data_IF_753651965578
#
_entry.id   IF_753651965578
#
_cell.length_a   1.000
_cell.length_b   1.000
_cell.length_c   1.000
_cell.angle_alpha   90.00
_cell.angle_beta   90.00
_cell.angle_gamma   90.00
#
_symmetry.space_group_name_H-M   'P 1'
#
loop_
_entity.id
_entity.type
_entity.pdbx_description
1 polymer ?
#
# COMPACT_ATOMS: atom_id res chain seq x y z
N UNK A 1 3.43 -0.67 -51.95
CA UNK A 1 4.05 -0.40 -50.95
C UNK A 1 2.80 0.60 -49.66
N UNK A 2 2.61 -0.84 -49.05
CA UNK A 2 1.56 -0.15 -48.12
C UNK A 2 1.16 -1.15 -46.87
N UNK A 3 2.83 -1.17 -46.22
CA UNK A 3 2.59 -2.26 -45.31
C UNK A 3 3.03 -1.41 -43.95
N UNK A 4 3.55 -0.06 -43.79
CA UNK A 4 4.31 0.32 -42.87
C UNK A 4 3.22 1.12 -41.89
N UNK A 5 1.98 1.23 -42.24
CA UNK A 5 0.80 2.16 -41.37
C UNK A 5 0.15 1.01 -40.36
N UNK A 6 0.05 -0.26 -41.05
CA UNK A 6 -0.48 -1.09 -40.00
C UNK A 6 -0.20 -1.24 -38.92
N UNK A 7 1.14 -1.86 -38.67
CA UNK A 7 1.87 -2.49 -37.59
C UNK A 7 2.22 -1.22 -36.26
N UNK A 8 2.11 0.13 -36.85
CA UNK A 8 2.37 0.83 -35.77
C UNK A 8 1.48 1.48 -34.58
N UNK A 9 0.00 0.99 -35.01
CA UNK A 9 -1.20 1.49 -34.42
C UNK A 9 -1.35 0.15 -33.69
N UNK A 10 -1.25 -0.64 -34.21
CA UNK A 10 -1.22 -1.78 -33.09
C UNK A 10 -0.26 -2.69 -31.97
N UNK A 11 1.20 -1.99 -32.04
CA UNK A 11 2.14 -1.55 -31.27
C UNK A 11 1.43 -0.61 -29.63
N UNK A 12 0.92 0.27 -30.58
CA UNK A 12 0.58 1.56 -29.55
C UNK A 12 -0.56 1.04 -28.83
N UNK A 13 -1.62 0.38 -29.21
CA UNK A 13 -2.91 -0.07 -28.58
C UNK A 13 -2.27 -1.35 -27.62
N UNK A 14 -1.46 -2.08 -28.06
CA UNK A 14 -1.15 -3.26 -27.00
C UNK A 14 -0.27 -3.04 -25.78
N UNK A 15 0.42 -1.48 -26.24
CA UNK A 15 1.44 -1.19 -24.61
C UNK A 15 0.56 0.08 -24.31
N UNK A 16 -0.53 0.38 -24.34
CA UNK A 16 -1.85 1.33 -23.50
C UNK A 16 -2.69 -0.05 -22.43
N UNK A 17 -2.80 -0.93 -23.41
CA UNK A 17 -3.64 -1.98 -22.78
C UNK A 17 -2.56 -2.35 -21.63
N UNK A 18 -1.10 -2.75 -21.72
CA UNK A 18 -0.51 -3.27 -20.96
C UNK A 18 -0.15 -2.32 -20.07
N UNK A 19 0.36 -1.11 -19.98
CA UNK A 19 -0.02 0.04 -19.11
C UNK A 19 -1.25 -0.07 -18.34
N UNK A 20 -2.15 -0.12 -18.70
CA UNK A 20 -3.84 0.22 -17.44
C UNK A 20 -3.71 -1.24 -17.03
N UNK A 21 -3.20 -2.49 -17.37
CA UNK A 21 -3.16 -3.31 -16.41
C UNK A 21 -2.35 -3.43 -15.56
N UNK A 22 -1.11 -2.69 -15.66
CA UNK A 22 -0.10 -2.65 -14.62
C UNK A 22 -0.91 -1.50 -13.46
N UNK A 23 -1.56 -0.46 -13.91
CA UNK A 23 -1.77 0.35 -12.94
C UNK A 23 -3.21 -0.16 -12.23
N UNK A 24 -3.80 -1.42 -12.94
CA UNK A 24 -4.53 -1.68 -12.57
C UNK A 24 -4.14 -2.70 -11.21
N UNK A 25 -3.61 -3.42 -12.03
CA UNK A 25 -2.42 -4.43 -10.89
C UNK A 25 -2.29 -3.96 -9.42
N UNK A 26 -1.78 -2.46 -9.92
CA UNK A 26 -1.20 -1.64 -8.63
C UNK A 26 -2.30 -1.25 -7.55
N UNK A 27 -3.68 -1.03 -7.82
CA UNK A 27 -4.64 -0.57 -7.12
C UNK A 27 -5.31 -1.80 -6.37
N UNK A 28 -4.91 -2.76 -7.31
CA UNK A 28 -5.86 -3.89 -6.66
C UNK A 28 -4.40 -4.58 -5.42
N UNK A 29 -3.37 -4.31 -5.71
CA UNK A 29 -2.85 -4.97 -4.86
C UNK A 29 -2.71 -3.83 -3.62
N UNK A 30 -2.81 -2.77 -3.41
CA UNK A 30 -3.07 -1.36 -2.45
C UNK A 30 -4.22 -1.57 -1.55
N UNK A 31 -5.22 -1.90 -2.57
CA UNK A 31 -6.84 -2.60 -1.68
C UNK A 31 -6.65 -3.74 -0.66
N UNK A 32 -5.74 -4.65 -1.36
CA UNK A 32 -5.85 -6.15 -0.50
C UNK A 32 -4.50 -5.93 0.36
N UNK A 33 -3.41 -4.87 0.50
CA UNK A 33 -3.06 -4.80 1.07
C UNK A 33 -3.16 -3.96 2.12
N UNK A 34 -4.18 -2.98 2.10
CA UNK A 34 -5.43 -2.14 3.10
C UNK A 34 -5.99 -3.02 3.90
N UNK A 35 -6.31 -3.87 3.47
CA UNK A 35 -7.51 -4.78 3.66
C UNK A 35 -6.79 -5.56 5.22
N UNK A 36 -5.37 -6.10 4.62
CA UNK A 36 -4.81 -7.07 5.24
C UNK A 36 -4.13 -6.34 6.45
N UNK A 37 -3.81 -4.80 6.22
CA UNK A 37 -3.29 -4.01 7.70
C UNK A 37 -4.71 -4.09 8.65
N UNK A 38 -5.53 -3.50 7.55
CA UNK A 38 -7.00 -3.28 8.99
C UNK A 38 -7.25 -4.82 9.82
N UNK A 39 -7.12 -5.80 9.18
CA UNK A 39 -7.04 -6.86 10.17
C UNK A 39 -6.23 -7.63 10.72
N UNK A 40 -5.62 -6.66 10.93
CA UNK A 40 -3.99 -6.45 11.90
C UNK A 40 -2.72 -7.91 11.16
N UNK A 41 -3.34 -8.49 10.24
CA UNK A 41 -2.80 -9.70 9.62
C UNK A 41 -1.21 -9.31 8.69
N UNK A 42 -0.37 -8.60 9.17
CA UNK A 42 1.00 -8.13 9.08
C UNK A 42 1.82 -9.26 7.97
N UNK A 43 1.72 -10.33 8.22
CA UNK A 43 2.16 -11.07 7.94
C UNK A 43 2.22 -11.42 6.40
N UNK A 44 0.70 -11.20 6.20
CA UNK A 44 -0.11 -11.37 4.68
C UNK A 44 -0.04 -9.80 4.49
N UNK A 45 -0.11 -8.48 4.79
CA UNK A 45 0.28 -7.37 4.43
C UNK A 45 1.94 -7.58 3.41
N UNK A 46 2.93 -7.53 4.26
CA UNK A 46 4.15 -7.49 3.58
C UNK A 46 4.36 -7.53 2.37
N UNK A 47 4.24 -9.17 1.92
CA UNK A 47 4.84 -9.45 0.53
C UNK A 47 3.46 -8.36 -0.48
N UNK A 48 2.62 -7.75 -0.17
CA UNK A 48 1.55 -7.24 -0.94
C UNK A 48 2.50 -5.58 -0.61
N UNK A 49 3.11 -5.03 0.05
CA UNK A 49 3.56 -3.76 0.08
C UNK A 49 4.94 -4.07 -0.78
N UNK A 50 5.74 -5.29 -1.16
CA UNK A 50 6.75 -5.60 -1.91
C UNK A 50 6.45 -4.94 -3.39
N UNK A 51 5.26 -6.00 -3.53
CA UNK A 51 4.80 -5.94 -4.52
C UNK A 51 4.42 -4.41 -5.30
N UNK A 52 3.22 -4.35 -4.63
CA UNK A 52 2.86 -2.89 -4.48
C UNK A 52 3.86 -1.40 -5.01
N UNK A 53 5.31 -1.87 -4.04
CA UNK A 53 6.70 -1.05 -4.08
C UNK A 53 6.79 -1.14 -5.68
N UNK A 54 6.85 -2.95 -6.14
CA UNK A 54 7.73 -2.86 -7.57
C UNK A 54 7.16 -2.58 -8.27
N UNK A 55 5.41 -2.39 -8.60
CA UNK A 55 4.60 -1.94 -9.79
C UNK A 55 4.88 -0.91 -9.50
N UNK A 56 4.78 0.33 -8.28
CA UNK A 56 4.96 1.23 -8.32
C UNK A 56 6.09 1.99 -8.49
N UNK A 57 7.38 1.62 -9.12
CA UNK A 57 8.56 1.66 -9.46
C UNK A 57 8.32 1.74 -10.92
N UNK A 58 7.84 0.65 -11.45
CA UNK A 58 8.12 -0.04 -12.73
C UNK A 58 6.85 1.43 -13.39
N UNK A 59 5.84 1.61 -12.79
CA UNK A 59 4.68 2.12 -13.39
C UNK A 59 5.72 3.97 -13.40
N UNK A 60 6.42 4.13 -12.52
CA UNK A 60 7.03 5.74 -12.46
C UNK A 60 8.08 5.47 -13.21
N UNK A 61 9.01 4.68 -13.72
CA UNK A 61 9.83 4.99 -14.44
C UNK A 61 9.38 4.63 -15.95
N UNK A 62 8.06 3.94 -16.11
CA UNK A 62 7.86 3.85 -17.35
C UNK A 62 6.72 5.55 -17.90
N UNK A 63 6.60 6.16 -16.75
CA UNK A 63 6.01 7.56 -16.42
C UNK A 63 3.87 7.48 -17.17
N UNK A 64 4.26 6.61 -16.52
CA UNK A 64 2.52 6.05 -16.94
C UNK A 64 1.30 6.69 -16.41
N UNK A 65 1.92 6.98 -14.89
CA UNK A 65 0.66 8.23 -14.27
C UNK A 65 0.56 9.45 -14.64
N UNK A 66 1.96 9.93 -15.14
CA UNK A 66 2.01 11.43 -15.93
C UNK A 66 1.07 11.67 -17.00
N UNK A 67 0.49 10.65 -17.53
CA UNK A 67 -0.24 10.57 -18.97
C UNK A 67 -1.42 11.27 -18.17
N UNK A 68 -2.20 11.95 -19.02
CA UNK A 68 -3.38 12.49 -18.72
C UNK A 68 -4.78 11.50 -18.47
N UNK A 69 -4.83 10.33 -19.34
CA UNK A 69 -5.62 9.36 -19.18
C UNK A 69 -6.03 8.70 -18.24
N UNK A 70 -4.47 8.61 -17.27
CA UNK A 70 -4.54 7.81 -15.87
C UNK A 70 -4.59 8.84 -14.38
N UNK A 71 -5.44 10.08 -14.76
CA UNK A 71 -5.16 10.87 -13.88
C UNK A 71 -6.10 10.61 -12.92
N UNK A 72 -7.25 9.79 -12.94
CA UNK A 72 -8.09 9.33 -11.98
C UNK A 72 -7.79 8.06 -11.40
N UNK A 73 -6.81 7.19 -11.72
CA UNK A 73 -6.11 6.25 -11.56
C UNK A 73 -4.95 6.89 -10.19
N UNK A 74 -4.49 7.78 -10.96
CA UNK A 74 -3.23 8.42 -10.00
C UNK A 74 -3.86 8.94 -8.85
N UNK A 75 -5.02 9.90 -8.99
CA UNK A 75 -5.70 10.37 -7.62
C UNK A 75 -6.03 8.97 -6.70
N UNK A 76 -6.97 7.94 -7.09
CA UNK A 76 -7.02 6.78 -6.57
C UNK A 76 -5.97 6.45 -5.88
N UNK A 77 -4.70 6.15 -6.46
CA UNK A 77 -3.49 5.26 -6.07
C UNK A 77 -2.83 6.19 -4.83
N UNK A 78 -2.69 7.45 -5.50
CA UNK A 78 -2.76 8.48 -4.42
C UNK A 78 -2.93 8.63 -2.84
N UNK A 79 -4.88 8.62 -3.15
CA UNK A 79 -5.93 8.26 -1.52
C UNK A 79 -5.38 6.91 -1.10
N UNK A 80 -4.94 6.13 -1.21
CA UNK A 80 -4.39 4.51 -0.84
C UNK A 80 -3.44 4.68 -0.20
N UNK A 81 -2.27 4.82 -0.66
CA UNK A 81 -1.17 5.43 0.00
C UNK A 81 -1.10 6.24 1.26
N UNK A 82 -2.28 7.05 1.20
CA UNK A 82 -2.75 8.22 2.68
C UNK A 82 -3.20 7.23 3.51
N UNK A 83 -4.41 6.62 2.79
CA UNK A 83 -4.55 5.74 4.35
C UNK A 83 -4.04 4.80 4.66
N UNK A 84 -3.02 3.86 3.70
CA UNK A 84 -2.20 2.77 4.29
C UNK A 84 -1.63 3.37 5.53
N UNK A 85 -0.60 4.49 5.11
CA UNK A 85 -0.60 5.66 5.82
C UNK A 85 -1.07 6.28 7.67
N UNK A 86 -2.17 6.14 7.37
CA UNK A 86 -3.06 6.35 8.58
C UNK A 86 -3.08 5.32 9.51
N UNK A 87 -3.62 3.96 8.86
CA UNK A 87 -3.91 3.03 9.66
C UNK A 87 -2.63 2.41 10.03
N UNK A 88 -1.38 2.95 9.44
CA UNK A 88 0.00 2.20 10.19
C UNK A 88 0.05 3.00 11.17
N UNK A 89 -0.25 4.51 10.99
CA UNK A 89 0.40 4.95 12.57
C UNK A 89 -1.18 4.98 13.37
N UNK A 90 -2.04 4.65 13.40
CA UNK A 90 -3.56 4.37 14.28
C UNK A 90 -3.08 3.01 14.46
N UNK A 91 -2.15 2.30 14.07
CA UNK A 91 -1.97 0.90 14.98
C UNK A 91 -0.49 0.91 15.44
N UNK A 92 0.13 1.80 15.21
CA UNK A 92 1.54 2.41 16.29
C UNK A 92 0.98 3.28 17.41
N UNK A 93 -0.03 3.46 17.70
CA UNK A 93 -0.64 4.28 18.37
C UNK A 93 -1.46 3.10 19.38
N UNK A 94 -1.92 2.64 18.91
CA UNK A 94 -2.74 1.56 19.91
C UNK A 94 -1.16 0.58 20.61
N UNK A 95 -0.51 0.35 19.59
CA UNK A 95 0.75 -0.42 20.05
C UNK A 95 0.81 0.32 21.34
N UNK A 96 1.27 1.08 21.03
CA UNK A 96 1.98 2.19 22.14
C UNK A 96 1.47 2.62 23.46
N UNK A 97 0.10 2.14 23.73
CA UNK A 97 -1.07 2.80 24.24
C UNK A 97 -1.24 1.50 24.98
N UNK A 98 -0.88 0.43 25.23
CA UNK A 98 -1.10 -0.92 25.75
C UNK A 98 0.64 -1.47 25.97
N UNK A 99 1.37 -1.27 25.65
CA UNK A 99 2.74 -1.46 26.14
C UNK A 99 2.63 -0.23 27.40
N UNK A 100 2.09 1.18 27.69
CA UNK A 100 1.93 1.81 29.07
C UNK A 100 1.06 1.17 29.70
N UNK A 101 0.25 0.77 29.08
CA UNK A 101 -1.17 -0.15 30.32
C UNK A 101 -0.60 -1.33 30.71
N UNK A 102 0.47 -1.94 29.98
CA UNK A 102 1.62 -3.09 30.79
C UNK A 102 2.10 -2.60 32.09
N UNK A 103 2.91 -1.57 31.50
CA UNK A 103 4.26 -1.35 31.90
C UNK A 103 3.70 -0.38 33.49
N UNK A 104 2.27 0.33 33.48
CA UNK A 104 1.64 0.58 34.54
C UNK A 104 0.82 -0.31 35.69
N UNK A 105 0.70 -1.36 35.15
CA UNK A 105 0.38 -2.62 35.51
C UNK A 105 1.49 -3.32 36.87
N UNK A 106 2.73 -3.44 35.44
CA UNK A 106 3.94 -4.00 36.16
C UNK A 106 4.02 -3.13 37.55
N UNK A 107 4.37 -1.58 37.38
CA UNK A 107 4.63 -1.01 38.37
C UNK A 107 3.74 -1.34 39.56
N UNK A 108 2.55 -1.29 39.59
CA UNK A 108 1.28 -1.13 40.19
C UNK A 108 1.34 -2.50 41.56
N UNK A 109 1.67 -3.76 40.29
CA UNK A 109 2.20 -4.91 41.24
C UNK A 109 2.72 -4.66 42.23
N UNK A 110 4.04 -4.32 41.81
CA UNK A 110 5.21 -4.30 42.50
C UNK A 110 5.06 -3.25 43.91
N UNK A 111 4.66 -2.39 43.52
CA UNK A 111 3.99 -1.36 44.46
C UNK A 111 3.26 -2.13 45.56
N UNK A 112 2.29 -3.10 44.98
CA UNK A 112 1.54 -4.07 46.03
C UNK A 112 2.09 -5.20 46.90
N UNK A 113 3.22 -5.93 46.19
CA UNK A 113 4.47 -6.84 46.56
C UNK A 113 4.95 -6.34 48.07
N UNK A 114 5.59 -5.14 47.58
CA UNK A 114 6.72 -4.45 48.27
C UNK A 114 6.11 -4.05 49.98
N UNK A 115 4.98 -3.49 50.04
CA UNK A 115 3.72 -3.12 50.82
C UNK A 115 3.20 -4.55 52.07
N UNK A 116 3.73 -5.51 51.50
CA UNK A 116 3.09 -6.73 52.51
C UNK A 116 4.13 -7.74 52.90
N UNK A 117 5.45 -7.36 52.36
CA UNK A 117 6.88 -7.89 52.99
C UNK A 117 7.08 -6.62 54.31
#
# INVERSE_FOLDING_TARGET
MTEASNTQTETDTLAENSDRLMVEQLENTLAEHLEKLRDYDIDGAMPLAEEASRLSQAISIAGILDRAEFADERKRIDESYAEIGLVIAGKRQEVSDKLEEIREGIETLSASIDNQG
#
